data_IF_071324276593
#
_entry.id   IF_071324276593
#
_cell.length_a   1.000
_cell.length_b   1.000
_cell.length_c   1.000
_cell.angle_alpha   90.00
_cell.angle_beta   90.00
_cell.angle_gamma   90.00
#
_symmetry.space_group_name_H-M   'P 1'
#
loop_
_entity.id
_entity.type
_entity.pdbx_description
1 polymer ?
#
# COMPACT_ATOMS: atom_id res chain seq x y z
N UNK A 1 -13.91 -5.17 57.81
CA UNK A 1 -13.81 -5.93 57.54
C UNK A 1 -13.61 -5.96 55.91
N UNK A 2 -12.62 -5.23 54.81
CA UNK A 2 -11.50 -5.48 54.56
C UNK A 2 -11.65 -6.78 53.47
N UNK A 3 -11.47 -6.55 52.49
CA UNK A 3 -10.18 -6.90 51.19
C UNK A 3 -10.90 -7.33 50.58
N UNK A 4 -10.70 -7.04 48.69
CA UNK A 4 -9.43 -6.99 48.01
C UNK A 4 -9.59 -6.51 46.81
N UNK A 5 -9.39 -5.45 46.32
CA UNK A 5 -9.59 -4.91 45.17
C UNK A 5 -7.87 -5.37 44.64
N UNK A 6 -7.78 -6.23 43.48
CA UNK A 6 -6.65 -6.38 42.77
C UNK A 6 -6.91 -7.36 41.64
N UNK A 7 -7.09 -6.91 40.45
CA UNK A 7 -6.58 -7.89 39.16
C UNK A 7 -7.24 -6.81 37.80
N UNK A 8 -7.27 -5.55 37.84
CA UNK A 8 -6.87 -4.79 36.45
C UNK A 8 -5.64 -3.78 36.06
N UNK A 9 -4.23 -4.15 36.29
CA UNK A 9 -3.61 -3.30 35.77
C UNK A 9 -2.47 -4.70 34.94
N UNK A 10 -2.81 -5.35 34.22
CA UNK A 10 -1.86 -5.78 32.89
C UNK A 10 -2.23 -6.17 31.54
N UNK A 11 -3.34 -5.71 31.30
CA UNK A 11 -3.82 -5.43 29.83
C UNK A 11 -3.34 -4.21 29.17
N UNK A 12 -2.84 -3.37 29.61
CA UNK A 12 -2.43 -2.21 29.33
C UNK A 12 -0.83 -2.35 28.65
N UNK A 13 0.18 -2.74 29.16
CA UNK A 13 0.95 -2.33 28.45
C UNK A 13 1.92 -3.01 27.30
N UNK A 14 0.51 -3.98 26.60
CA UNK A 14 1.27 -4.63 25.21
C UNK A 14 0.81 -4.32 24.32
N UNK A 15 -0.07 -3.46 24.16
CA UNK A 15 -0.36 -2.58 23.00
C UNK A 15 0.36 -1.07 22.32
N UNK A 16 1.51 -0.92 23.69
CA UNK A 16 2.05 0.41 23.31
C UNK A 16 3.47 -0.02 22.01
N UNK A 17 3.46 -1.07 22.05
CA UNK A 17 4.52 -1.62 20.53
C UNK A 17 4.76 -1.62 19.66
N UNK A 18 3.31 -1.41 18.86
CA UNK A 18 2.62 -1.48 17.60
C UNK A 18 2.81 0.24 17.23
N UNK A 19 3.29 1.08 17.71
CA UNK A 19 3.55 2.31 17.38
C UNK A 19 4.74 2.80 16.92
N UNK A 20 5.52 1.90 16.80
CA UNK A 20 7.12 2.07 16.70
C UNK A 20 7.47 2.35 14.75
N UNK A 21 6.95 2.85 13.95
CA UNK A 21 7.78 3.38 12.79
C UNK A 21 8.96 2.28 12.06
N UNK A 22 8.21 1.43 11.37
CA UNK A 22 9.17 0.62 10.32
C UNK A 22 9.20 0.86 9.23
N UNK A 23 9.33 1.92 8.46
CA UNK A 23 9.34 2.37 6.72
C UNK A 23 10.00 0.71 6.33
N UNK A 24 9.28 -0.26 5.82
CA UNK A 24 9.83 -1.12 5.02
C UNK A 24 10.45 -1.16 3.36
N UNK A 25 12.13 -1.15 4.25
CA UNK A 25 13.17 -1.58 3.41
C UNK A 25 13.06 -2.71 3.15
N UNK A 26 12.87 -3.66 1.62
CA UNK A 26 13.22 -4.68 1.66
C UNK A 26 14.67 -4.89 1.66
N UNK A 27 15.49 -5.64 2.38
CA UNK A 27 16.91 -6.03 2.07
C UNK A 27 18.18 -5.44 3.25
N UNK A 28 18.10 -6.61 4.20
CA UNK A 28 19.34 -6.42 4.89
C UNK A 28 19.78 -5.44 5.72
N UNK A 29 18.82 -5.16 7.38
CA UNK A 29 19.58 -4.76 8.57
C UNK A 29 20.78 -4.39 8.82
N UNK A 30 21.89 -4.28 8.39
CA UNK A 30 22.54 -3.64 9.33
C UNK A 30 23.07 -2.02 9.36
N UNK A 31 22.81 -1.52 10.53
CA UNK A 31 22.90 -0.01 10.69
C UNK A 31 23.51 0.60 9.61
N UNK A 32 22.99 1.50 8.80
CA UNK A 32 23.02 2.32 8.05
C UNK A 32 22.98 3.81 8.15
N UNK A 33 23.48 4.30 8.52
CA UNK A 33 23.92 5.85 8.30
C UNK A 33 23.04 6.88 7.57
N UNK A 34 21.98 7.64 8.18
CA UNK A 34 20.69 8.44 7.36
C UNK A 34 21.35 8.38 6.43
N UNK A 35 21.40 7.68 4.92
CA UNK A 35 21.40 7.86 3.58
C UNK A 35 20.42 9.01 2.80
N UNK A 36 20.64 9.71 2.27
CA UNK A 36 19.48 10.53 1.69
C UNK A 36 18.47 9.21 0.81
N UNK A 37 17.81 9.57 0.64
CA UNK A 37 16.88 8.49 -0.17
C UNK A 37 17.01 8.88 -1.55
N UNK A 38 17.44 7.25 -1.88
CA UNK A 38 18.43 7.29 -3.24
C UNK A 38 17.00 7.47 -4.40
N UNK A 39 15.79 7.17 -3.88
CA UNK A 39 14.57 7.64 -4.51
C UNK A 39 13.46 8.81 -4.35
N UNK A 40 12.94 9.30 -5.05
CA UNK A 40 11.72 10.21 -4.06
C UNK A 40 10.44 10.18 -5.03
N UNK A 41 9.70 9.86 -5.06
CA UNK A 41 8.36 10.45 -5.48
C UNK A 41 6.91 10.87 -4.94
N UNK A 42 5.86 11.36 -5.46
CA UNK A 42 5.03 11.80 -5.13
C UNK A 42 3.65 11.31 -5.38
N UNK A 43 3.26 10.79 -4.83
CA UNK A 43 1.83 10.23 -5.03
C UNK A 43 0.66 11.03 -4.63
N UNK A 44 -0.37 10.85 -5.98
CA UNK A 44 -1.28 11.84 -5.76
C UNK A 44 -2.45 10.78 -6.62
N UNK A 45 -3.92 11.54 -6.72
CA UNK A 45 -4.95 10.75 -7.42
C UNK A 45 -5.41 9.46 -6.67
N UNK A 46 -5.02 8.53 -5.67
CA UNK A 46 -4.75 7.50 -4.90
C UNK A 46 -5.95 7.29 -5.09
N UNK A 47 -6.87 5.54 -5.03
CA UNK A 47 -7.44 5.25 -5.11
C UNK A 47 -7.54 3.90 -4.64
N UNK A 48 -7.99 3.22 -3.66
CA UNK A 48 -7.78 1.82 -2.92
C UNK A 48 -9.38 1.51 -2.60
N UNK A 49 -9.38 -0.01 -3.70
CA UNK A 49 -10.44 -0.50 -3.39
C UNK A 49 -10.29 -2.03 -2.41
N UNK A 50 -10.84 -2.26 -1.24
CA UNK A 50 -10.23 -3.37 -0.68
C UNK A 50 -11.27 -4.51 -0.62
N UNK A 51 -10.88 -5.63 -1.10
CA UNK A 51 -11.53 -6.54 -0.94
C UNK A 51 -11.42 -7.57 -0.11
N UNK A 52 -12.39 -8.20 0.91
CA UNK A 52 -12.35 -9.28 1.75
C UNK A 52 -12.11 -10.57 0.86
N UNK A 53 -11.35 -11.59 1.56
CA UNK A 53 -11.05 -12.54 0.70
C UNK A 53 -10.39 -13.95 2.00
N UNK A 54 -11.27 -15.20 1.65
CA UNK A 54 -11.43 -15.94 2.34
C UNK A 54 -9.52 -16.74 2.51
N UNK A 55 -9.17 -16.13 3.81
CA UNK A 55 -7.95 -16.62 4.73
C UNK A 55 -6.95 -17.92 4.01
N UNK A 56 -7.82 -18.83 3.02
CA UNK A 56 -7.55 -19.85 2.32
C UNK A 56 -6.77 -20.06 1.20
N UNK A 57 -8.10 -19.25 0.44
CA UNK A 57 -7.36 -19.27 -1.16
C UNK A 57 -6.52 -17.91 -1.13
N UNK A 58 -6.11 -16.92 -0.04
CA UNK A 58 -5.25 -16.13 0.17
C UNK A 58 -3.63 -16.51 0.61
N UNK A 59 -4.18 -17.68 1.79
CA UNK A 59 -2.80 -18.91 1.73
C UNK A 59 -1.96 -19.42 0.57
N UNK A 60 -3.10 -19.50 -0.87
CA UNK A 60 -2.45 -20.39 -1.92
C UNK A 60 -1.88 -19.73 -3.00
N UNK A 61 -2.26 -18.50 -3.08
CA UNK A 61 -1.98 -17.09 -3.59
C UNK A 61 -0.55 -16.49 -3.16
N UNK A 62 -0.03 -16.63 -2.07
CA UNK A 62 1.00 -15.78 -1.17
C UNK A 62 2.22 -17.08 -1.65
N UNK A 63 3.17 -16.25 -1.30
CA UNK A 63 4.68 -16.77 -1.96
C UNK A 63 4.82 -17.17 -0.59
N UNK A 64 5.67 -18.85 -0.99
CA UNK A 64 6.61 -19.46 -0.31
C UNK A 64 7.66 -18.72 0.77
N UNK A 65 7.84 -19.14 2.15
CA UNK A 65 8.16 -18.02 3.00
C UNK A 65 7.41 -16.82 3.69
N UNK A 66 6.65 -16.44 3.35
CA UNK A 66 5.49 -15.39 3.40
C UNK A 66 4.14 -16.22 4.06
N UNK A 67 3.79 -15.05 4.92
CA UNK A 67 2.16 -15.81 5.48
C UNK A 67 1.27 -14.59 5.12
N UNK A 68 -0.13 -14.66 5.28
CA UNK A 68 -1.04 -13.51 4.70
C UNK A 68 -1.26 -12.72 6.15
N UNK A 69 -1.18 -11.72 6.34
CA UNK A 69 -1.21 -10.36 7.22
C UNK A 69 -2.79 -9.86 7.17
N UNK A 70 -3.70 -10.77 7.96
CA UNK A 70 -4.84 -10.83 8.42
C UNK A 70 -5.60 -9.79 9.48
N UNK A 71 -6.70 -9.35 9.23
CA UNK A 71 -7.39 -7.95 9.58
C UNK A 71 -8.02 -8.74 10.48
N UNK A 72 -8.08 -8.97 11.81
CA UNK A 72 -9.37 -9.42 12.58
C UNK A 72 -9.90 -11.04 11.82
N UNK A 73 -8.50 -11.36 11.46
CA UNK A 73 -8.92 -12.92 10.72
C UNK A 73 -9.42 -12.72 9.24
N UNK A 74 -10.34 -12.06 8.67
CA UNK A 74 -10.06 -11.98 7.55
C UNK A 74 -8.66 -12.17 6.68
N UNK A 75 -8.76 -12.25 5.67
CA UNK A 75 -7.55 -11.51 4.63
C UNK A 75 -7.99 -10.69 3.49
N UNK A 76 -7.11 -9.69 2.88
CA UNK A 76 -7.40 -8.59 2.31
C UNK A 76 -6.36 -8.46 1.21
N UNK A 77 -7.21 -8.40 -0.13
CA UNK A 77 -6.54 -7.84 -1.44
C UNK A 77 -7.14 -6.71 -1.62
N UNK A 78 -6.11 -5.61 -2.35
CA UNK A 78 -6.21 -4.13 -2.52
C UNK A 78 -5.57 -4.01 -3.86
N UNK A 79 -6.74 -3.45 -4.41
CA UNK A 79 -6.61 -2.93 -6.00
C UNK A 79 -6.21 -1.33 -5.94
N UNK A 80 -5.19 -0.95 -6.16
CA UNK A 80 -4.27 0.67 -5.80
C UNK A 80 -4.20 1.04 -7.25
N UNK A 81 -5.02 2.53 -7.29
CA UNK A 81 -4.69 3.23 -8.83
C UNK A 81 -4.29 4.51 -8.02
N UNK A 82 -2.78 5.02 -8.70
CA UNK A 82 -2.48 5.79 -8.03
C UNK A 82 -1.39 6.64 -9.49
N UNK A 83 -1.43 7.67 -8.95
CA UNK A 83 -0.56 8.68 -10.18
C UNK A 83 1.04 9.13 -9.47
N UNK A 84 2.04 8.97 -10.36
CA UNK A 84 3.19 8.88 -9.79
C UNK A 84 3.86 10.55 -9.90
N UNK A 85 3.95 10.96 -9.63
CA UNK A 85 4.88 12.44 -9.90
C UNK A 85 6.10 12.35 -9.26
N UNK A 86 6.99 13.75 -10.19
CA UNK A 86 8.29 13.76 -9.90
C UNK A 86 9.69 12.73 -9.21
N UNK A 87 9.48 11.22 -9.90
CA UNK A 87 9.99 10.30 -9.79
C UNK A 87 11.35 10.81 -9.79
N UNK A 88 12.48 11.18 -8.82
CA UNK A 88 13.88 11.21 -8.98
C UNK A 88 14.88 10.15 -8.48
N UNK A 89 16.19 10.00 -8.60
CA UNK A 89 16.75 9.41 -8.56
C UNK A 89 18.43 10.35 -7.79
N UNK A 90 18.57 10.59 -6.72
CA UNK A 90 19.35 11.25 -6.04
C UNK A 90 19.18 12.75 -6.72
N UNK A 91 18.12 13.20 -6.63
CA UNK A 91 17.50 14.70 -7.07
C UNK A 91 17.55 14.63 -8.29
N UNK A 92 17.90 13.95 -9.27
CA UNK A 92 17.34 13.76 -10.87
C UNK A 92 16.54 12.96 -11.30
N UNK A 93 15.68 13.80 -12.14
CA UNK A 93 14.16 13.60 -12.59
C UNK A 93 14.36 12.17 -13.41
N UNK A 94 13.87 10.87 -13.16
CA UNK A 94 13.92 10.00 -13.67
C UNK A 94 12.97 9.64 -15.21
N UNK A 95 11.69 10.35 -14.74
CA UNK A 95 10.06 10.25 -15.62
C UNK A 95 9.50 10.92 -16.14
N UNK A 96 8.90 11.26 -16.71
CA UNK A 96 7.34 12.37 -16.74
C UNK A 96 6.44 11.39 -15.71
N UNK A 97 5.53 12.34 -15.19
CA UNK A 97 4.63 11.79 -14.36
C UNK A 97 3.64 10.22 -14.82
N UNK A 98 3.35 9.22 -14.16
CA UNK A 98 2.99 8.27 -14.93
C UNK A 98 1.45 7.41 -13.99
N UNK A 99 0.62 6.76 -14.36
CA UNK A 99 -0.39 6.09 -13.68
C UNK A 99 -0.02 4.71 -13.45
N UNK A 100 -0.34 4.19 -12.25
CA UNK A 100 -0.16 3.04 -11.79
C UNK A 100 -1.40 2.50 -11.28
N UNK A 101 -1.50 0.84 -11.40
CA UNK A 101 -2.35 0.19 -11.07
C UNK A 101 -1.59 -0.68 -10.11
N UNK A 102 -2.06 -1.40 -9.10
CA UNK A 102 -1.48 -2.47 -8.35
C UNK A 102 -2.39 -3.22 -8.14
N UNK A 103 -2.29 -4.57 -8.08
CA UNK A 103 -3.05 -5.53 -7.27
C UNK A 103 -2.19 -6.31 -6.34
N UNK A 104 -2.06 -5.74 -4.82
CA UNK A 104 -1.71 -5.88 -3.84
C UNK A 104 -2.44 -7.03 -2.86
N UNK A 105 -1.50 -8.10 -2.14
CA UNK A 105 -2.28 -8.63 -0.63
C UNK A 105 -1.10 -8.01 0.06
N UNK A 106 -1.64 -8.28 1.40
CA UNK A 106 -0.90 -7.90 2.88
C UNK A 106 -0.23 -9.21 3.42
N UNK A 107 1.25 -9.37 3.66
CA UNK A 107 1.75 -10.22 3.67
C UNK A 107 2.94 -9.68 5.48
N UNK A 108 2.94 -10.90 5.64
CA UNK A 108 4.00 -11.40 6.80
C UNK A 108 5.07 -12.00 6.66
N UNK A 109 6.58 -12.04 6.77
CA UNK A 109 7.61 -12.62 6.74
C UNK A 109 7.98 -12.77 8.29
N UNK A 110 7.87 -13.94 8.68
CA UNK A 110 8.70 -15.03 10.16
C UNK A 110 10.23 -14.01 10.11
N UNK A 111 10.13 -13.58 11.58
CA UNK A 111 12.00 -13.33 11.98
C UNK A 111 11.80 -13.44 13.16
N UNK A 112 13.49 -13.47 13.45
CA UNK A 112 13.95 -14.29 14.78
C UNK A 112 12.90 -12.96 15.71
N UNK A 113 12.58 -11.57 15.86
CA UNK A 113 12.21 -11.01 16.81
C UNK A 113 10.91 -10.72 16.53
N UNK A 114 10.11 -11.46 15.65
CA UNK A 114 8.76 -11.22 15.37
C UNK A 114 8.94 -11.40 13.76
N UNK A 115 7.65 -10.69 13.52
CA UNK A 115 7.40 -10.55 12.24
C UNK A 115 7.63 -8.91 11.56
N UNK A 116 8.06 -9.13 10.27
CA UNK A 116 8.26 -8.05 9.09
C UNK A 116 6.89 -8.34 8.45
N UNK A 117 6.19 -7.03 8.36
CA UNK A 117 4.64 -6.32 7.46
C UNK A 117 5.08 -5.35 6.05
N UNK A 118 4.22 -6.36 5.34
CA UNK A 118 5.07 -5.76 3.94
C UNK A 118 3.53 -5.90 3.00
N UNK A 119 3.81 -5.15 1.78
CA UNK A 119 2.61 -5.63 0.29
C UNK A 119 3.20 -6.66 -0.27
N UNK A 120 2.62 -7.57 -1.13
CA UNK A 120 3.24 -8.31 -1.91
C UNK A 120 2.13 -7.76 -3.39
N UNK A 121 2.91 -7.50 -4.58
CA UNK A 121 2.24 -7.53 -5.56
C UNK A 121 2.05 -8.48 -6.69
N UNK A 122 0.33 -8.93 -6.61
CA UNK A 122 -0.23 -9.82 -7.57
C UNK A 122 0.40 -9.75 -8.95
N UNK A 123 -0.14 -8.38 -8.99
CA UNK A 123 0.12 -7.52 -10.45
C UNK A 123 0.58 -5.96 -10.39
N UNK A 124 1.22 -5.91 -11.27
CA UNK A 124 1.74 -4.40 -10.75
C UNK A 124 2.09 -3.79 -12.50
N UNK A 125 1.10 -3.07 -12.86
CA UNK A 125 1.12 -2.34 -13.92
C UNK A 125 1.08 -0.74 -14.37
N UNK A 126 1.72 -0.58 -15.42
CA UNK A 126 2.49 1.35 -15.55
C UNK A 126 1.98 1.72 -16.83
N UNK A 127 1.62 2.93 -17.22
CA UNK A 127 1.66 3.52 -18.09
C UNK A 127 2.62 3.35 -19.12
N UNK A 128 3.73 3.90 -18.56
CA UNK A 128 5.03 4.00 -19.21
C UNK A 128 5.88 2.61 -19.56
N UNK A 129 6.43 2.13 -20.67
CA UNK A 129 7.65 1.43 -20.98
C UNK A 129 9.02 1.57 -19.86
N UNK A 130 9.82 2.95 -19.73
CA UNK A 130 10.38 3.03 -19.37
C UNK A 130 10.42 3.31 -17.24
N UNK A 131 9.07 3.75 -17.34
CA UNK A 131 8.51 3.44 -15.89
C UNK A 131 8.68 2.05 -15.27
N UNK A 132 7.72 0.55 -16.16
CA UNK A 132 8.17 -0.57 -15.90
C UNK A 132 9.22 -0.90 -15.68
N UNK A 133 10.13 -0.69 -16.48
CA UNK A 133 11.70 -1.45 -16.00
C UNK A 133 12.08 -0.76 -15.27
N UNK A 134 12.34 0.71 -14.67
CA UNK A 134 12.31 0.79 -13.46
C UNK A 134 12.09 0.47 -12.23
N UNK A 135 10.80 0.80 -12.31
CA UNK A 135 9.87 0.27 -11.00
C UNK A 135 10.14 -1.63 -10.65
N UNK A 136 10.29 -2.15 -12.00
CA UNK A 136 10.70 -3.68 -12.10
C UNK A 136 11.87 -4.01 -11.33
N UNK A 137 13.16 -2.91 -11.71
CA UNK A 137 14.07 -2.79 -10.92
C UNK A 137 14.44 -2.61 -9.36
N UNK A 138 13.58 -1.70 -9.11
CA UNK A 138 13.33 -0.86 -7.83
C UNK A 138 12.22 -1.95 -6.75
N UNK A 139 11.50 -2.86 -7.28
CA UNK A 139 10.86 -3.77 -6.20
C UNK A 139 11.02 -5.06 -6.70
N UNK A 140 12.08 -5.30 -7.83
CA UNK A 140 12.07 -6.96 -7.26
C UNK A 140 10.80 -7.93 -8.47
N UNK A 141 9.76 -7.00 -8.80
CA UNK A 141 8.68 -7.37 -9.32
C UNK A 141 8.22 -7.56 -10.86
N UNK A 142 7.66 -8.24 -10.96
CA UNK A 142 7.04 -8.19 -12.73
C UNK A 142 6.36 -6.91 -12.25
N UNK A 143 6.67 -6.11 -13.83
CA UNK A 143 6.03 -4.68 -13.77
C UNK A 143 5.19 -4.64 -14.93
N UNK A 144 4.36 -4.62 -15.62
CA UNK A 144 3.99 -4.89 -17.16
C UNK A 144 3.23 -3.87 -17.58
N UNK A 145 3.72 -2.89 -18.48
CA UNK A 145 3.12 -1.81 -19.27
C UNK A 145 1.92 -1.80 -20.10
N UNK A 146 1.05 -1.15 -19.55
CA UNK A 146 -0.38 -0.70 -20.48
C UNK A 146 -0.55 0.11 -20.48
N UNK A 147 -1.35 0.66 -21.78
CA UNK A 147 -2.01 1.47 -21.97
C UNK A 147 -2.67 2.41 -20.70
N UNK A 148 -2.83 3.33 -20.03
CA UNK A 148 -4.24 3.94 -19.09
C UNK A 148 -4.33 5.56 -19.53
N UNK A 149 -5.52 5.80 -19.21
CA UNK A 149 -5.79 7.54 -18.79
C UNK A 149 -6.36 7.48 -17.74
N UNK A 150 -6.02 8.66 -16.99
CA UNK A 150 -6.29 9.05 -15.77
C UNK A 150 -7.02 10.10 -16.10
N UNK A 151 -8.77 10.63 -15.49
CA UNK A 151 -9.54 11.70 -15.73
C UNK A 151 -9.59 11.72 -14.12
N UNK A 152 -9.53 12.98 -13.70
CA UNK A 152 -9.85 13.85 -12.60
C UNK A 152 -10.50 15.13 -12.97
N UNK A 153 -11.80 15.39 -12.64
CA UNK A 153 -12.49 17.06 -12.76
C UNK A 153 -11.69 17.45 -11.38
N UNK A 154 -11.21 18.67 -12.06
CA UNK A 154 -10.59 19.49 -11.05
C UNK A 154 -12.04 20.55 -10.35
N UNK A 155 -12.25 19.90 -9.30
CA UNK A 155 -13.40 20.32 -8.40
C UNK A 155 -13.04 21.33 -7.64
N UNK A 156 -13.83 22.22 -7.43
CA UNK A 156 -13.30 23.35 -6.28
C UNK A 156 -12.97 22.81 -4.99
N UNK A 157 -11.96 23.41 -4.13
CA UNK A 157 -11.74 22.17 -3.24
C UNK A 157 -12.82 22.10 -1.95
N UNK A 158 -13.80 22.74 -2.53
CA UNK A 158 -15.50 22.51 -1.50
C UNK A 158 -16.03 21.14 -2.17
N UNK A 159 -15.81 20.41 -3.31
CA UNK A 159 -16.05 19.01 -3.72
C UNK A 159 -15.42 18.07 -3.45
N UNK A 160 -16.34 16.85 -3.39
CA UNK A 160 -15.42 15.82 -3.27
C UNK A 160 -14.86 14.94 -4.33
N UNK A 161 -13.94 14.59 -4.76
CA UNK A 161 -13.28 14.21 -5.88
C UNK A 161 -14.05 12.97 -6.86
N UNK A 162 -14.23 13.70 -8.23
CA UNK A 162 -14.77 12.52 -8.99
C UNK A 162 -13.20 12.14 -9.60
N UNK A 163 -12.98 10.88 -9.75
CA UNK A 163 -11.51 10.51 -10.13
C UNK A 163 -11.88 9.08 -11.19
N UNK A 164 -11.50 9.21 -12.19
CA UNK A 164 -11.34 8.19 -12.84
C UNK A 164 -10.12 7.33 -13.57
N UNK A 165 -9.84 6.09 -13.27
CA UNK A 165 -9.08 5.52 -13.69
C UNK A 165 -9.40 4.46 -14.91
N UNK A 166 -8.74 4.29 -16.14
CA UNK A 166 -8.92 3.40 -16.78
C UNK A 166 -8.02 2.79 -17.00
N UNK A 167 -7.64 1.44 -17.83
CA UNK A 167 -6.44 0.61 -18.43
C UNK A 167 -6.96 -0.28 -19.42
N UNK A 168 -6.25 -0.71 -20.19
CA UNK A 168 -6.28 -1.52 -20.94
C UNK A 168 -5.43 -3.23 -21.04
N UNK A 169 -6.29 -4.28 -20.64
CA UNK A 169 -5.56 -5.78 -20.74
C UNK A 169 -6.24 -6.50 -21.85
N UNK A 170 -5.16 -6.31 -23.15
CA UNK A 170 -5.35 -7.19 -24.00
C UNK A 170 -6.32 -6.25 -24.86
N UNK A 171 -7.09 -6.65 -25.28
CA UNK A 171 -8.25 -5.53 -26.21
C UNK A 171 -9.44 -4.84 -25.27
N UNK A 172 -9.51 -5.46 -24.41
CA UNK A 172 -10.11 -4.78 -22.95
C UNK A 172 -10.46 -3.57 -22.12
N UNK A 173 -10.64 -2.42 -21.96
CA UNK A 173 -10.53 -1.33 -21.28
C UNK A 173 -11.01 -1.62 -20.26
N UNK A 174 -10.64 -1.55 -18.95
CA UNK A 174 -11.11 -1.54 -17.88
C UNK A 174 -11.41 -0.03 -16.98
N UNK A 175 -12.17 -0.07 -16.22
CA UNK A 175 -12.04 1.24 -15.37
C UNK A 175 -12.28 1.01 -14.00
N UNK A 176 -12.05 2.09 -13.30
CA UNK A 176 -12.21 2.32 -12.03
C UNK A 176 -12.60 4.04 -12.06
N UNK A 177 -14.34 4.36 -11.63
CA UNK A 177 -14.72 5.97 -11.19
C UNK A 177 -15.31 5.92 -9.72
N UNK A 178 -14.59 7.03 -9.42
CA UNK A 178 -14.67 6.94 -7.38
C UNK A 178 -14.89 8.23 -7.81
N UNK A 179 -16.59 8.10 -7.04
CA UNK A 179 -17.51 10.02 -6.77
C UNK A 179 -17.08 9.88 -5.46
N UNK A 180 -16.54 10.92 -4.71
CA UNK A 180 -16.66 11.26 -3.59
C UNK A 180 -18.28 12.23 -3.22
N UNK A 181 -18.65 11.81 -1.87
CA UNK A 181 -19.99 12.10 -1.51
C UNK A 181 -19.82 13.00 -0.37
N UNK A 182 -18.74 13.11 0.52
CA UNK A 182 -18.96 13.65 2.11
C UNK A 182 -17.24 14.00 1.59
N UNK A 183 -17.16 15.73 2.60
CA UNK A 183 -16.13 15.64 3.53
C UNK A 183 -15.44 15.16 3.02
N UNK A 184 -13.84 14.99 3.21
CA UNK A 184 -12.73 14.89 3.61
C UNK A 184 -13.08 14.27 5.11
N UNK A 185 -12.73 12.85 5.69
CA UNK A 185 -12.71 12.46 6.89
C UNK A 185 -11.36 11.96 7.62
N UNK A 186 -11.10 11.95 8.51
CA UNK A 186 -9.63 11.52 9.45
C UNK A 186 -9.79 10.32 9.54
N UNK A 187 -8.64 9.60 9.51
CA UNK A 187 -8.95 8.27 9.60
C UNK A 187 -8.26 7.72 10.68
N UNK A 188 -9.56 7.20 11.46
CA UNK A 188 -9.80 6.40 12.75
C UNK A 188 -8.57 5.52 12.69
N UNK A 189 -8.29 5.77 14.43
CA UNK A 189 -7.29 4.81 14.68
C UNK A 189 -7.76 3.14 15.05
N UNK A 190 -6.80 2.17 14.39
CA UNK A 190 -7.82 0.91 14.70
C UNK A 190 -8.69 0.19 13.63
N UNK A 191 -8.88 1.38 12.94
CA UNK A 191 -9.46 0.90 11.79
C UNK A 191 -8.92 0.44 11.01
N UNK A 192 -9.80 -0.41 9.78
CA UNK A 192 -9.57 -1.29 8.63
C UNK A 192 -8.38 -0.27 8.04
N UNK A 193 -9.11 0.57 7.60
CA UNK A 193 -8.51 1.61 6.70
C UNK A 193 -6.86 2.31 7.04
N UNK A 194 -6.98 2.32 8.51
CA UNK A 194 -5.61 2.84 8.95
C UNK A 194 -4.69 1.12 8.85
N UNK A 195 -5.07 0.01 9.10
CA UNK A 195 -4.27 -1.19 9.18
C UNK A 195 -3.90 -1.60 7.39
N UNK A 196 -4.69 -1.28 6.62
CA UNK A 196 -4.39 -1.18 5.08
C UNK A 196 -3.51 -0.21 4.81
N UNK A 197 -3.43 1.43 5.59
CA UNK A 197 -2.81 2.46 4.90
C UNK A 197 -1.62 2.02 5.65
N UNK A 198 -1.01 2.11 6.73
CA UNK A 198 0.20 1.15 7.52
C UNK A 198 1.07 0.39 6.61
N UNK A 199 0.26 -0.47 5.79
CA UNK A 199 1.32 -1.12 5.17
C UNK A 199 1.41 -0.73 4.01
N UNK A 200 1.05 0.28 3.13
CA UNK A 200 1.26 1.04 1.63
C UNK A 200 2.32 1.82 1.99
N UNK A 201 3.15 2.08 3.45
CA UNK A 201 3.77 3.22 3.43
C UNK A 201 5.24 2.50 2.62
N UNK A 202 5.13 3.37 1.86
CA UNK A 202 6.45 3.71 0.90
C UNK A 202 7.20 4.84 1.49
#
# INVERSE_FOLDING_TARGET
MQSTNDATASSASRLSKRAGTQSGQMAGADTVPSAKPSFTARFSEMVLINFEVDAKLLKEITPKGLEPDLYQGAGHISLVAKKIRNLKCRGFPLSRDFASVDLQLYVREPHRDGYRYGTFFLKHYVQRSMAAWLMGRLTNSEVLQMPMKVQNSKLPLNRPPDIEYQWKVRDHWNDIRIRGRSRVKDIRKNSKVEFILSLIHI
#
